data_IF_898390395829
#
_entry.id   IF_898390395829
#
_cell.length_a   1.000
_cell.length_b   1.000
_cell.length_c   1.000
_cell.angle_alpha   90.00
_cell.angle_beta   90.00
_cell.angle_gamma   90.00
#
_symmetry.space_group_name_H-M   'P 1'
#
loop_
_entity.id
_entity.type
_entity.pdbx_description
1 polymer ?
#
# COMPACT_ATOMS: atom_id res chain seq x y z
N UNK A 1 4.76 -13.63 11.31
CA UNK A 1 5.07 -13.21 9.35
C UNK A 1 6.22 -12.41 9.24
N UNK A 2 6.58 -12.80 8.78
CA UNK A 2 7.67 -11.28 7.85
C UNK A 2 6.98 -10.72 7.63
N UNK A 3 7.61 -9.06 7.86
CA UNK A 3 7.22 -8.06 6.56
C UNK A 3 7.94 -7.84 5.90
N UNK A 4 8.01 -7.69 4.31
CA UNK A 4 8.58 -8.10 3.50
C UNK A 4 8.76 -6.25 2.90
N UNK A 5 10.13 -5.09 2.46
CA UNK A 5 9.73 -4.05 2.15
C UNK A 5 9.85 -4.17 0.68
N UNK A 6 8.67 -3.69 -0.10
CA UNK A 6 9.12 -3.31 -1.16
C UNK A 6 8.08 -1.80 -1.93
N UNK A 7 9.01 -0.71 -1.10
CA UNK A 7 8.22 0.84 -0.92
C UNK A 7 8.37 1.14 -2.46
N UNK A 8 7.63 2.23 -2.53
CA UNK A 8 7.21 3.06 -3.84
C UNK A 8 8.38 3.80 -3.90
N UNK A 9 9.09 4.70 -4.81
CA UNK A 9 10.32 5.10 -5.28
C UNK A 9 9.61 6.70 -5.07
N UNK A 10 10.77 7.16 -4.56
CA UNK A 10 9.75 9.00 -4.15
C UNK A 10 9.93 9.69 -5.41
N UNK A 11 10.19 9.45 -6.53
CA UNK A 11 9.67 9.99 -7.60
C UNK A 11 8.52 9.66 -7.95
N UNK A 12 7.28 8.93 -7.27
CA UNK A 12 6.42 8.42 -7.16
C UNK A 12 5.52 8.79 -5.94
N UNK A 13 5.94 9.82 -4.74
CA UNK A 13 5.23 10.01 -3.51
C UNK A 13 4.33 10.98 -3.75
N UNK A 14 4.58 11.72 -4.84
CA UNK A 14 3.62 12.70 -5.15
C UNK A 14 2.35 12.41 -6.05
N UNK A 15 2.44 11.35 -6.23
CA UNK A 15 0.67 10.45 -6.73
C UNK A 15 0.54 9.62 -5.49
N UNK A 16 1.33 8.78 -4.84
CA UNK A 16 0.81 7.86 -3.87
C UNK A 16 1.16 7.92 -2.75
N UNK A 17 1.76 8.83 -2.21
CA UNK A 17 1.47 9.16 -1.13
C UNK A 17 2.30 11.03 -0.49
N UNK A 18 1.49 11.64 -1.04
CA UNK A 18 2.27 13.00 -1.33
C UNK A 18 2.30 13.82 0.50
N UNK A 19 1.47 13.13 1.28
CA UNK A 19 1.51 13.92 2.33
C UNK A 19 2.17 13.15 3.52
N UNK A 20 3.09 13.94 4.27
CA UNK A 20 3.55 13.30 5.85
C UNK A 20 2.56 13.31 6.46
N UNK A 21 2.29 12.69 7.72
CA UNK A 21 1.45 12.40 8.56
C UNK A 21 1.83 11.94 9.41
N UNK A 22 1.42 12.00 10.96
CA UNK A 22 1.44 10.89 12.08
C UNK A 22 0.47 9.90 11.98
N UNK A 23 1.34 8.74 11.84
CA UNK A 23 0.78 7.34 11.70
C UNK A 23 -0.56 7.45 12.91
N UNK A 24 -1.95 8.00 12.34
CA UNK A 24 -2.82 7.32 13.20
C UNK A 24 -3.33 6.06 12.82
N UNK A 25 -3.37 6.11 11.53
CA UNK A 25 -4.16 4.26 10.83
C UNK A 25 -2.89 4.34 9.58
N UNK A 26 -2.91 3.04 9.16
CA UNK A 26 -2.23 2.33 8.28
C UNK A 26 -3.58 2.07 7.26
N UNK A 27 -3.49 1.68 5.79
CA UNK A 27 -4.49 1.36 5.15
C UNK A 27 -3.53 -0.03 4.82
N UNK A 28 -4.53 -0.97 5.12
CA UNK A 28 -4.15 -2.31 4.94
C UNK A 28 -5.15 -3.09 3.84
N UNK A 29 -4.13 -3.79 2.82
CA UNK A 29 -5.19 -4.31 2.00
C UNK A 29 -4.93 -5.77 1.66
N UNK A 30 -6.30 -6.35 2.31
CA UNK A 30 -6.40 -8.07 2.02
C UNK A 30 -6.71 -8.77 0.80
N UNK A 31 -5.41 -9.06 0.20
CA UNK A 31 -5.45 -9.92 -1.29
C UNK A 31 -6.78 -10.75 -1.01
N UNK A 32 -6.67 -11.78 0.30
CA UNK A 32 -7.98 -13.04 0.45
C UNK A 32 -6.75 -14.07 -0.71
N UNK A 33 -7.36 -14.60 -1.44
CA UNK A 33 -7.13 -15.87 -2.57
C UNK A 33 -6.70 -15.11 -3.42
N UNK A 34 -7.37 -13.91 -4.10
CA UNK A 34 -7.01 -13.18 -5.37
C UNK A 34 -5.73 -13.36 -6.30
N UNK A 35 -4.88 -12.64 -5.01
CA UNK A 35 -3.59 -12.90 -5.64
C UNK A 35 -2.35 -12.92 -4.51
N UNK A 36 -1.15 -12.85 -4.79
CA UNK A 36 -0.24 -12.53 -3.80
C UNK A 36 -0.06 -10.86 -3.28
N UNK A 37 0.45 -10.41 -1.96
CA UNK A 37 0.41 -9.51 -1.76
C UNK A 37 1.47 -8.44 -2.57
N UNK A 38 2.53 -8.76 -2.77
CA UNK A 38 3.86 -9.13 -3.86
C UNK A 38 3.67 -8.43 -4.46
N UNK A 39 2.42 -9.69 -5.83
CA UNK A 39 1.59 -8.83 -6.61
C UNK A 39 0.95 -7.69 -6.66
N UNK A 40 0.45 -7.39 -5.81
CA UNK A 40 -0.49 -6.18 -5.73
C UNK A 40 0.24 -5.04 -5.13
N UNK A 41 1.39 -5.04 -4.34
CA UNK A 41 2.36 -4.37 -4.16
C UNK A 41 2.82 -3.70 -4.97
N UNK A 42 3.41 -4.62 -5.94
CA UNK A 42 4.11 -3.98 -6.83
C UNK A 42 3.41 -3.84 -8.10
N UNK A 43 2.28 -3.88 -8.34
CA UNK A 43 0.45 -3.00 -9.41
C UNK A 43 1.07 -2.02 -8.41
N UNK A 44 0.91 -1.74 -7.35
CA UNK A 44 0.31 -0.42 -6.85
C UNK A 44 1.56 0.81 -6.61
N UNK A 45 2.55 0.26 -6.69
CA UNK A 45 3.87 1.00 -6.71
C UNK A 45 4.21 1.50 -8.18
N UNK A 46 3.92 1.07 -9.21
CA UNK A 46 4.46 0.67 -10.53
C UNK A 46 3.19 1.42 -11.39
N UNK A 47 2.11 1.51 -11.14
CA UNK A 47 1.53 2.32 -11.55
C UNK A 47 0.74 3.47 -11.18
N UNK A 48 0.67 4.79 -12.01
CA UNK A 48 0.34 6.26 -11.51
C UNK A 48 -1.28 6.28 -11.10
N UNK A 49 -1.99 5.39 -10.72
CA UNK A 49 -3.31 5.66 -10.18
C UNK A 49 -3.26 6.52 -9.18
N UNK A 50 -4.42 6.88 -8.90
CA UNK A 50 -4.27 7.75 -7.50
C UNK A 50 -4.65 6.96 -6.20
N UNK A 51 -4.37 5.45 -6.67
CA UNK A 51 -5.00 4.61 -5.03
C UNK A 51 -3.62 4.04 -4.71
N UNK A 52 -3.94 3.73 -3.36
CA UNK A 52 -2.51 3.16 -2.59
C UNK A 52 -3.21 2.86 -0.96
N UNK A 53 -1.86 1.74 -0.90
CA UNK A 53 -2.30 1.68 0.66
C UNK A 53 -0.62 1.40 1.32
N UNK A 54 -0.49 0.84 2.01
CA UNK A 54 0.61 0.94 3.41
C UNK A 54 1.13 -0.43 3.17
N UNK A 55 0.03 -1.29 3.13
CA UNK A 55 0.47 -2.76 3.38
C UNK A 55 -0.50 -3.61 2.37
N UNK A 56 0.15 -4.63 2.16
CA UNK A 56 -0.72 -5.75 1.37
C UNK A 56 -0.78 -7.17 2.22
N UNK A 57 -1.45 -7.82 2.61
CA UNK A 57 -1.22 -9.29 3.48
C UNK A 57 -1.86 -10.18 2.54
N UNK A 58 -1.40 -11.31 2.01
CA UNK A 58 -1.98 -12.47 2.13
C UNK A 58 -2.32 -13.83 3.23
N UNK A 59 -2.76 -14.84 2.43
CA UNK A 59 -2.40 -15.81 3.66
C UNK A 59 -0.54 -16.66 3.56
N UNK A 60 0.21 -15.75 3.46
CA UNK A 60 1.96 -16.03 3.65
C UNK A 60 2.33 -15.25 3.83
N UNK A 61 2.00 -13.76 3.97
CA UNK A 61 3.17 -12.28 4.16
C UNK A 61 2.56 -11.73 3.62
N UNK A 62 3.33 -10.42 4.51
CA UNK A 62 2.73 -9.05 4.76
C UNK A 62 3.53 -7.87 3.86
N UNK A 63 3.39 -7.19 2.81
CA UNK A 63 4.90 -6.82 2.28
C UNK A 63 3.89 -5.30 2.15
N UNK A 64 4.80 -4.26 2.53
CA UNK A 64 4.53 -2.82 2.71
C UNK A 64 5.32 -2.01 1.36
N UNK A 65 4.24 -1.11 0.86
CA UNK A 65 4.12 -0.72 -0.19
C UNK A 65 4.78 0.57 -0.08
N UNK A 66 4.22 1.30 0.94
CA UNK A 66 4.72 3.08 1.15
C UNK A 66 4.88 2.83 2.64
N UNK A 67 6.39 4.33 2.95
CA UNK A 67 6.07 4.32 4.42
C UNK A 67 5.07 5.06 5.18
N UNK A 68 4.90 4.11 6.79
CA UNK A 68 3.89 4.62 7.44
C UNK A 68 4.06 6.14 7.95
N UNK A 69 5.17 6.78 7.67
CA UNK A 69 4.75 8.41 7.82
C UNK A 69 4.23 9.48 6.73
N UNK A 70 3.61 8.71 5.60
CA UNK A 70 2.79 9.41 4.67
C UNK A 70 1.52 8.19 4.64
N UNK A 71 0.48 9.48 3.84
CA UNK A 71 -0.83 9.24 3.66
C UNK A 71 -0.88 8.03 2.30
N UNK A 72 -1.80 7.13 2.61
CA UNK A 72 -2.06 6.56 1.25
C UNK A 72 -3.63 6.70 0.66
N UNK A 73 -3.97 6.52 -0.72
CA UNK A 73 -5.03 7.17 -1.05
C UNK A 73 -5.97 5.83 -1.54
N UNK A 74 -7.39 5.90 -0.73
CA UNK A 74 -8.04 4.29 -0.96
C UNK A 74 -8.86 4.62 -1.64
N UNK A 75 -9.24 3.67 -2.56
CA UNK A 75 -10.08 3.36 -3.34
C UNK A 75 -11.35 3.76 -3.38
N UNK A 76 -11.88 5.22 -3.65
CA UNK A 76 -13.23 5.11 -3.70
C UNK A 76 -13.71 5.37 -2.06
N UNK A 77 -14.70 4.84 -2.35
CA UNK A 77 -15.78 4.89 -0.55
C UNK A 77 -15.17 4.14 0.53
N UNK A 78 -13.52 3.62 0.54
CA UNK A 78 -12.66 3.29 1.35
C UNK A 78 -13.26 2.12 2.02
N UNK A 79 -13.90 1.64 1.28
CA UNK A 79 -14.52 0.41 2.27
C UNK A 79 -13.56 -0.37 2.54
N UNK A 80 -13.32 -0.35 2.76
CA UNK A 80 -12.67 -0.66 2.76
C UNK A 80 -12.14 -1.52 3.18
N UNK A 81 -12.05 -1.23 2.67
CA UNK A 81 -11.12 -2.10 2.44
C UNK A 81 -10.78 -2.53 2.90
#
# INVERSE_FOLDING_TARGET
MNVIKNLVSQSKYSIKCPYSMTPEFVVVHNTANDASAQNEVKYMISNNNQVSFHFAVDDKEIVQGLPTDRNAWHAGDGAND
#
